data_IF_478332209520
#
_entry.id   IF_478332209520
#
_cell.length_a   1.000
_cell.length_b   1.000
_cell.length_c   1.000
_cell.angle_alpha   90.00
_cell.angle_beta   90.00
_cell.angle_gamma   90.00
#
_symmetry.space_group_name_H-M   'P 1'
#
loop_
_entity.id
_entity.type
_entity.pdbx_description
1 polymer ?
#
# COMPACT_ATOMS: atom_id res chain seq x y z
N UNK A 1 47.76 11.22 41.79
CA UNK A 1 47.56 12.08 42.21
C UNK A 1 46.85 13.36 41.25
N UNK A 2 45.36 12.94 41.64
CA UNK A 2 44.67 14.10 41.14
C UNK A 2 44.55 15.08 42.27
N UNK A 3 44.77 16.44 41.65
CA UNK A 3 44.30 17.61 42.47
C UNK A 3 43.00 18.33 42.85
N UNK A 4 42.76 18.27 44.00
CA UNK A 4 41.19 18.47 44.68
C UNK A 4 40.93 20.16 44.33
N UNK A 5 39.47 19.82 43.32
CA UNK A 5 39.62 21.44 43.74
C UNK A 5 38.26 22.18 44.62
N UNK A 6 38.42 23.13 45.08
CA UNK A 6 38.36 24.10 46.54
C UNK A 6 36.13 24.32 46.17
N UNK A 7 35.25 23.91 47.48
CA UNK A 7 34.55 24.05 47.57
C UNK A 7 33.92 25.72 47.77
N UNK A 8 33.60 26.59 46.43
CA UNK A 8 33.10 28.05 47.33
C UNK A 8 31.60 27.75 47.83
N UNK A 9 31.24 28.80 49.05
CA UNK A 9 30.22 28.22 49.42
C UNK A 9 29.68 29.67 49.14
N UNK A 10 28.49 29.25 48.46
CA UNK A 10 27.55 30.34 48.06
C UNK A 10 26.70 30.60 49.06
N UNK A 11 26.61 32.28 49.50
CA UNK A 11 26.19 32.31 50.42
C UNK A 11 24.53 32.62 49.93
N UNK A 12 23.32 32.19 51.37
CA UNK A 12 22.24 32.30 51.29
C UNK A 12 21.34 34.08 51.42
N UNK A 13 21.60 34.71 50.58
CA UNK A 13 21.27 35.93 50.34
C UNK A 13 20.55 36.27 48.98
N UNK A 14 20.45 35.52 48.07
CA UNK A 14 19.56 35.57 46.74
C UNK A 14 18.30 34.76 46.84
N UNK A 15 17.69 34.20 48.20
CA UNK A 15 16.46 33.96 47.98
C UNK A 15 15.39 34.72 48.30
N UNK A 16 15.13 35.65 48.79
CA UNK A 16 14.31 36.88 48.95
C UNK A 16 14.07 37.72 48.35
N UNK A 17 14.42 37.93 46.99
CA UNK A 17 14.09 39.40 46.28
C UNK A 17 13.08 38.63 44.80
N UNK A 18 12.62 37.48 44.98
CA UNK A 18 11.94 36.75 43.78
C UNK A 18 9.94 36.53 44.09
N UNK A 19 9.68 36.71 45.02
CA UNK A 19 8.52 37.18 45.56
C UNK A 19 7.73 38.32 45.84
N UNK A 20 7.91 39.18 45.39
CA UNK A 20 7.26 40.41 45.05
C UNK A 20 6.76 41.05 44.06
N UNK A 21 6.25 40.42 42.47
CA UNK A 21 6.22 40.79 41.45
C UNK A 21 5.46 39.93 40.78
N UNK A 22 4.19 39.46 41.35
CA UNK A 22 3.15 38.59 40.23
C UNK A 22 2.05 38.22 40.61
N UNK A 23 1.27 39.80 41.45
CA UNK A 23 -0.14 40.29 41.32
C UNK A 23 -0.57 40.52 40.29
N UNK A 24 -0.51 40.40 39.21
CA UNK A 24 -1.30 41.04 37.95
C UNK A 24 -2.27 40.25 37.32
N UNK A 25 -3.18 40.66 37.61
CA UNK A 25 -4.49 40.66 37.29
C UNK A 25 -4.69 39.19 36.03
N UNK A 26 -4.68 38.09 36.23
CA UNK A 26 -5.36 37.75 35.10
C UNK A 26 -6.89 37.73 34.67
N UNK A 27 -6.49 38.93 34.57
CA UNK A 27 -8.17 38.86 33.39
C UNK A 27 -8.24 38.31 32.57
N UNK A 28 -9.10 36.81 33.19
CA UNK A 28 -9.84 36.04 32.42
C UNK A 28 -10.72 36.66 30.84
N UNK A 29 -9.31 36.88 29.62
CA UNK A 29 -9.87 37.18 28.22
C UNK A 29 -10.00 35.40 27.76
N UNK A 30 -11.33 34.99 27.87
CA UNK A 30 -11.66 34.15 27.04
C UNK A 30 -11.27 34.40 25.57
N UNK A 31 -10.08 33.56 25.10
CA UNK A 31 -9.92 34.12 23.87
C UNK A 31 -11.44 33.80 23.01
N UNK A 32 -11.94 34.25 22.38
CA UNK A 32 -13.02 33.92 20.96
C UNK A 32 -12.81 32.65 21.13
N UNK A 33 -13.40 31.42 20.86
CA UNK A 33 -13.46 30.37 20.59
C UNK A 33 -13.44 30.37 18.97
N UNK A 34 -12.03 29.77 18.61
CA UNK A 34 -11.61 30.07 16.90
C UNK A 34 -13.40 28.94 16.19
N UNK A 35 -14.29 30.56 15.51
CA UNK A 35 -14.97 29.60 14.93
C UNK A 35 -14.58 28.24 14.00
N UNK A 36 -15.33 27.28 14.19
CA UNK A 36 -14.86 26.11 13.48
C UNK A 36 -15.15 26.77 11.97
N UNK A 37 -14.02 26.42 10.62
CA UNK A 37 -14.54 27.08 9.44
C UNK A 37 -16.00 26.14 8.98
N UNK A 38 -16.50 26.93 8.59
CA UNK A 38 -17.68 26.31 7.81
C UNK A 38 -17.29 24.96 6.93
N UNK A 39 -17.87 23.59 7.36
CA UNK A 39 -17.68 22.25 6.33
C UNK A 39 -17.66 22.96 4.88
N UNK A 40 -16.50 22.71 3.72
CA UNK A 40 -16.67 22.65 2.59
C UNK A 40 -17.63 21.62 1.98
N UNK A 41 -18.96 21.88 1.39
CA UNK A 41 -19.55 20.66 0.98
C UNK A 41 -19.18 20.86 -0.85
N UNK A 42 -19.09 19.53 -1.41
CA UNK A 42 -19.05 19.38 -2.99
C UNK A 42 -20.63 18.21 -3.47
N UNK A 43 -20.51 18.60 -4.18
CA UNK A 43 -21.55 17.87 -5.11
C UNK A 43 -20.85 17.14 -6.11
N UNK A 44 -21.23 15.99 -6.30
CA UNK A 44 -20.98 15.19 -7.33
C UNK A 44 -21.62 14.95 -8.28
N UNK A 45 -22.23 15.03 -9.33
CA UNK A 45 -23.12 14.44 -10.72
C UNK A 45 -22.69 13.40 -11.35
N UNK A 46 -23.30 12.28 -10.88
CA UNK A 46 -22.53 11.14 -11.57
C UNK A 46 -23.98 10.01 -12.52
N UNK A 47 -23.26 9.98 -13.35
CA UNK A 47 -23.97 9.79 -14.56
C UNK A 47 -24.15 7.73 -13.96
N UNK A 48 -23.01 7.09 -14.11
CA UNK A 48 -23.22 5.77 -13.66
C UNK A 48 -22.36 5.87 -12.14
N UNK A 49 -22.71 4.94 -11.43
CA UNK A 49 -21.90 4.39 -9.85
C UNK A 49 -21.92 3.18 -10.16
N UNK A 50 -20.63 2.87 -10.12
CA UNK A 50 -20.11 1.10 -9.26
C UNK A 50 -19.42 1.59 -7.58
N UNK A 51 -20.42 1.39 -6.40
CA UNK A 51 -20.11 1.82 -5.50
C UNK A 51 -19.36 0.90 -4.60
N UNK A 52 -18.91 -0.30 -5.28
CA UNK A 52 -18.40 -1.72 -4.42
C UNK A 52 -18.99 -2.31 -3.73
N UNK A 53 -20.19 -2.13 -3.77
CA UNK A 53 -20.69 -2.56 -2.35
C UNK A 53 -21.61 -3.82 -2.74
N UNK A 54 -21.98 -4.11 -4.33
CA UNK A 54 -21.97 -5.54 -4.66
C UNK A 54 -21.79 -5.30 -6.02
N UNK A 55 -22.25 -5.86 -7.01
CA UNK A 55 -21.71 -6.32 -8.42
C UNK A 55 -22.70 -5.19 -9.25
N UNK A 56 -23.95 -4.52 -9.07
CA UNK A 56 -24.80 -3.61 -9.73
C UNK A 56 -23.85 -2.08 -9.91
N UNK A 57 -24.34 -1.58 -11.15
CA UNK A 57 -23.87 0.03 -10.89
C UNK A 57 -25.87 0.57 -10.86
N UNK A 58 -25.63 1.73 -9.76
CA UNK A 58 -26.78 2.98 -9.72
C UNK A 58 -26.59 3.88 -10.71
N UNK A 59 -27.37 4.30 -11.53
CA UNK A 59 -27.52 5.76 -11.97
C UNK A 59 -27.96 6.88 -11.66
N UNK A 60 -27.89 8.48 -12.52
CA UNK A 60 -28.32 9.40 -11.96
C UNK A 60 -28.21 9.46 -10.46
N UNK A 61 -27.20 9.43 -9.97
CA UNK A 61 -26.62 9.98 -8.46
C UNK A 61 -25.90 10.92 -8.41
N UNK A 62 -26.09 11.71 -7.01
CA UNK A 62 -25.57 12.87 -6.84
C UNK A 62 -24.69 12.41 -4.84
N UNK A 63 -23.30 12.54 -5.26
CA UNK A 63 -22.28 12.26 -3.89
C UNK A 63 -22.38 13.55 -3.13
N UNK A 64 -22.45 13.54 -1.69
CA UNK A 64 -22.38 14.85 -1.38
C UNK A 64 -21.19 14.68 -0.34
N UNK A 65 -20.16 15.62 -0.54
CA UNK A 65 -18.94 15.44 0.07
C UNK A 65 -18.57 16.19 0.76
N UNK A 66 -18.40 16.53 2.21
CA UNK A 66 -18.44 17.43 3.36
C UNK A 66 -16.86 17.14 3.91
N UNK A 67 -16.01 18.20 3.56
CA UNK A 67 -14.55 18.15 3.55
C UNK A 67 -14.33 16.77 2.67
N UNK A 68 -13.46 15.82 3.56
CA UNK A 68 -12.74 14.84 3.50
C UNK A 68 -14.00 13.37 2.95
N UNK A 69 -14.77 13.73 3.69
CA UNK A 69 -15.92 12.60 3.92
C UNK A 69 -17.09 12.65 2.91
N UNK A 70 -17.52 11.58 2.59
CA UNK A 70 -18.75 11.62 1.81
C UNK A 70 -20.25 11.71 2.77
N UNK A 71 -20.53 12.51 2.78
CA UNK A 71 -21.28 12.73 3.29
C UNK A 71 -23.27 11.77 3.25
N UNK A 72 -23.38 11.56 2.01
CA UNK A 72 -24.52 11.46 1.64
C UNK A 72 -24.23 10.67 -0.04
N UNK A 73 -25.04 9.78 -0.41
CA UNK A 73 -25.18 8.74 -1.88
C UNK A 73 -26.60 8.96 -1.89
N UNK A 74 -27.07 9.96 -3.36
CA UNK A 74 -28.63 9.63 -3.23
C UNK A 74 -28.95 9.71 -4.67
N UNK A 75 -30.16 9.54 -5.04
CA UNK A 75 -30.74 9.96 -6.37
C UNK A 75 -30.59 11.41 -6.78
N UNK A 76 -30.31 11.82 -7.76
CA UNK A 76 -30.32 12.38 -8.21
C UNK A 76 -31.67 13.69 -7.97
N UNK A 77 -33.03 12.43 -8.48
CA UNK A 77 -34.04 13.12 -7.94
C UNK A 77 -34.68 13.48 -6.69
N UNK A 78 -33.86 12.81 -5.62
CA UNK A 78 -34.29 12.93 -4.50
C UNK A 78 -33.25 14.20 -3.91
N UNK A 79 -32.25 14.79 -4.45
CA UNK A 79 -31.92 15.88 -3.78
C UNK A 79 -31.53 16.96 -4.68
N UNK A 80 -31.86 18.48 -3.45
CA UNK A 80 -32.02 19.57 -4.82
C UNK A 80 -30.64 20.24 -3.96
N UNK A 81 -29.52 20.34 -5.05
CA UNK A 81 -28.25 21.18 -4.69
C UNK A 81 -28.65 22.28 -4.78
N UNK A 82 -28.42 23.26 -3.16
CA UNK A 82 -28.28 24.52 -3.11
C UNK A 82 -27.67 25.33 -4.36
N UNK A 83 -28.34 26.61 -4.22
CA UNK A 83 -27.76 27.50 -5.39
C UNK A 83 -26.51 27.97 -4.81
N UNK A 84 -26.08 28.00 -6.05
CA UNK A 84 -24.36 28.53 -6.23
C UNK A 84 -23.39 27.52 -5.06
N UNK A 85 -23.65 25.31 -5.28
CA UNK A 85 -22.83 25.04 -4.41
C UNK A 85 -21.38 24.55 -5.20
N UNK A 86 -20.58 23.95 -4.22
CA UNK A 86 -19.49 23.88 -5.53
C UNK A 86 -20.41 22.42 -6.50
N UNK A 87 -20.26 22.50 -7.61
CA UNK A 87 -20.69 20.63 -8.09
C UNK A 87 -19.56 20.49 -9.23
N UNK A 88 -19.24 18.95 -9.43
CA UNK A 88 -18.08 18.31 -10.13
C UNK A 88 -19.64 17.58 -11.16
N UNK A 89 -19.43 17.97 -12.54
CA UNK A 89 -19.89 17.11 -13.40
C UNK A 89 -19.45 16.03 -13.70
N UNK A 90 -19.77 14.57 -13.12
CA UNK A 90 -19.48 13.27 -13.83
C UNK A 90 -20.36 12.27 -14.66
N UNK A 91 -21.33 13.38 -15.08
CA UNK A 91 -22.83 12.41 -15.63
C UNK A 91 -22.58 11.66 -16.33
N UNK A 92 -21.09 12.03 -17.69
CA UNK A 92 -21.14 11.47 -18.60
C UNK A 92 -19.65 10.11 -18.08
N UNK A 93 -19.53 10.09 -17.27
CA UNK A 93 -18.44 9.32 -16.63
C UNK A 93 -19.11 7.86 -15.97
N UNK A 94 -18.33 7.16 -15.95
CA UNK A 94 -18.46 5.82 -14.56
C UNK A 94 -17.95 6.34 -13.35
N UNK A 95 -18.53 6.51 -12.25
CA UNK A 95 -17.74 6.68 -11.10
C UNK A 95 -17.21 5.31 -10.11
N UNK A 96 -16.23 5.09 -9.55
CA UNK A 96 -15.66 3.84 -8.32
C UNK A 96 -14.94 4.51 -6.94
N UNK A 97 -14.83 3.76 -6.48
CA UNK A 97 -14.20 4.04 -5.22
C UNK A 97 -12.98 4.13 -5.96
N UNK A 98 -12.01 5.03 -4.92
CA UNK A 98 -10.71 4.92 -5.37
C UNK A 98 -10.14 3.52 -5.20
N UNK A 99 -9.14 2.92 -5.99
CA UNK A 99 -8.79 1.77 -6.31
C UNK A 99 -7.19 2.27 -4.64
N UNK A 100 -7.54 0.93 -4.65
CA UNK A 100 -6.38 -0.02 -3.86
C UNK A 100 -5.43 -1.39 -4.16
N UNK A 101 -4.41 -0.90 -3.90
CA UNK A 101 -2.74 -2.01 -4.47
C UNK A 101 -2.66 -2.27 -3.00
N UNK A 102 -2.45 -3.86 -3.32
CA UNK A 102 -2.23 -4.43 -1.41
C UNK A 102 -0.76 -5.03 -1.80
N UNK A 103 -0.31 -4.62 -2.85
CA UNK A 103 1.32 -5.18 -3.22
C UNK A 103 1.87 -4.02 -3.57
N UNK A 104 2.86 -3.05 -3.15
CA UNK A 104 3.64 -2.26 -3.80
C UNK A 104 4.97 -1.98 -3.34
N UNK A 105 6.11 -1.20 -4.00
CA UNK A 105 7.41 -1.32 -3.31
C UNK A 105 7.56 0.36 -4.46
N UNK A 106 6.95 1.46 -3.72
CA UNK A 106 7.17 2.84 -4.07
C UNK A 106 8.80 3.33 -3.83
N UNK A 107 9.16 2.72 -3.25
CA UNK A 107 11.29 2.94 -3.44
C UNK A 107 11.98 2.37 -4.38
N UNK A 108 11.30 1.31 -5.23
CA UNK A 108 11.92 0.72 -6.38
C UNK A 108 11.57 0.86 -7.48
N UNK A 109 12.33 1.02 -8.44
CA UNK A 109 12.36 1.35 -9.64
C UNK A 109 12.70 0.28 -10.55
N UNK A 110 12.07 0.06 -11.55
CA UNK A 110 11.54 -0.84 -12.76
C UNK A 110 12.66 -0.50 -13.84
N UNK A 111 13.42 0.14 -13.52
CA UNK A 111 14.62 0.30 -14.82
C UNK A 111 16.08 0.06 -14.53
N UNK A 112 15.98 -0.24 -13.05
CA UNK A 112 17.33 -0.68 -12.39
C UNK A 112 17.65 -2.12 -11.58
N UNK A 113 17.65 -2.94 -13.09
CA UNK A 113 17.40 -4.48 -12.49
C UNK A 113 19.18 -4.69 -12.41
N UNK A 114 20.19 -3.82 -13.35
CA UNK A 114 21.63 -3.81 -12.70
C UNK A 114 21.96 -4.07 -11.65
N UNK A 115 22.75 -4.78 -11.01
CA UNK A 115 23.35 -4.87 -9.78
C UNK A 115 24.19 -3.72 -9.36
N UNK A 116 24.94 -3.32 -10.64
CA UNK A 116 25.86 -1.51 -10.38
C UNK A 116 25.12 -0.69 -9.76
N UNK A 117 23.17 -0.75 -9.74
CA UNK A 117 23.09 0.27 -8.90
C UNK A 117 22.97 0.28 -7.30
N UNK A 118 23.08 -1.32 -6.83
CA UNK A 118 23.19 -1.20 -5.65
C UNK A 118 24.78 -0.15 -4.67
N UNK A 119 25.42 0.01 -6.22
CA UNK A 119 26.51 0.63 -5.86
C UNK A 119 26.70 2.47 -6.05
N UNK A 120 25.66 2.85 -7.11
CA UNK A 120 25.65 4.04 -7.46
C UNK A 120 24.28 4.74 -6.99
N UNK A 121 23.10 4.13 -6.52
CA UNK A 121 22.30 4.70 -5.57
C UNK A 121 22.29 4.80 -4.62
N UNK A 122 22.08 5.98 -4.11
CA UNK A 122 21.79 6.44 -2.70
C UNK A 122 20.43 5.86 -1.54
N UNK A 123 20.62 5.92 -0.84
CA UNK A 123 18.49 5.90 -0.10
C UNK A 123 17.77 6.80 -0.39
N UNK A 124 18.49 8.46 -0.58
CA UNK A 124 18.16 9.26 -1.36
C UNK A 124 17.14 9.18 -2.83
N UNK A 125 18.58 8.50 -3.20
CA UNK A 125 17.78 7.93 -4.57
C UNK A 125 16.52 7.54 -4.62
N UNK A 126 16.70 6.42 -3.33
CA UNK A 126 14.93 5.84 -3.80
C UNK A 126 14.15 6.25 -2.93
N UNK A 127 14.38 7.50 -2.25
CA UNK A 127 13.61 8.33 -1.66
C UNK A 127 12.76 9.49 -2.85
N UNK A 128 13.28 9.87 -3.68
CA UNK A 128 13.20 10.78 -4.39
C UNK A 128 12.14 9.73 -5.45
N UNK A 129 12.83 8.78 -6.08
CA UNK A 129 11.60 7.61 -6.80
C UNK A 129 10.57 7.41 -6.24
N UNK A 130 10.37 7.41 -4.67
CA UNK A 130 9.41 7.08 -3.74
C UNK A 130 8.08 7.99 -3.92
N UNK A 131 8.73 9.48 -4.14
CA UNK A 131 7.91 10.62 -3.92
C UNK A 131 7.34 10.51 -5.52
N UNK A 132 7.86 10.43 -6.91
CA UNK A 132 6.94 10.44 -8.10
C UNK A 132 6.48 9.26 -8.46
N UNK A 133 7.16 8.10 -7.86
CA UNK A 133 6.10 7.04 -7.83
C UNK A 133 4.84 6.95 -6.83
N UNK A 134 4.77 7.62 -6.10
CA UNK A 134 3.57 7.38 -5.25
C UNK A 134 2.48 8.63 -6.06
N UNK A 135 2.87 9.56 -6.51
CA UNK A 135 2.33 10.87 -7.42
C UNK A 135 1.42 9.93 -8.27
N UNK A 136 2.55 9.12 -9.44
CA UNK A 136 2.14 8.33 -10.66
C UNK A 136 1.37 7.19 -9.87
N UNK A 137 1.23 7.05 -9.16
CA UNK A 137 0.04 5.46 -8.33
C UNK A 137 -0.98 6.09 -7.84
N UNK A 138 -0.98 7.07 -7.53
CA UNK A 138 -2.07 8.35 -7.56
C UNK A 138 -3.01 8.69 -8.37
N UNK A 139 -2.64 9.31 -9.27
CA UNK A 139 -3.01 9.76 -11.07
C UNK A 139 -3.32 8.63 -12.12
N UNK A 140 -3.14 7.21 -11.18
CA UNK A 140 -3.35 6.41 -11.93
C UNK A 140 -4.62 5.88 -11.12
N UNK A 141 -5.13 6.40 -10.00
CA UNK A 141 -6.56 5.79 -9.56
C UNK A 141 -6.01 5.58 -8.03
N UNK A 142 -4.99 5.13 -7.95
CA UNK A 142 -4.63 4.37 -6.72
C UNK A 142 -4.29 5.39 -5.46
N UNK A 143 -5.73 5.63 -5.01
CA UNK A 143 -5.70 6.60 -3.88
C UNK A 143 -5.57 5.71 -2.23
N UNK A 144 -4.95 4.29 -2.12
CA UNK A 144 -4.55 3.72 -1.17
C UNK A 144 -3.30 2.98 -1.55
N UNK A 145 -2.76 2.52 -0.97
CA UNK A 145 -1.69 1.12 -1.09
C UNK A 145 -1.25 0.74 -0.34
N UNK A 146 -1.10 -0.35 0.18
CA UNK A 146 0.42 -1.39 1.05
C UNK A 146 1.36 -1.43 0.34
N UNK A 147 2.47 -0.52 0.90
CA UNK A 147 3.82 -0.94 0.75
C UNK A 147 4.53 -2.15 1.09
N UNK A 148 4.75 -3.22 1.15
CA UNK A 148 5.24 -4.34 1.32
C UNK A 148 6.33 -4.49 1.42
N UNK A 149 7.47 -3.65 1.68
CA UNK A 149 9.55 -3.66 1.68
C UNK A 149 9.72 -2.21 0.98
N UNK A 150 10.11 -2.17 2.13
CA UNK A 150 11.30 -0.70 1.77
C UNK A 150 12.03 -0.29 2.88
N UNK A 151 13.23 -0.13 2.60
CA UNK A 151 14.78 -0.14 2.96
C UNK A 151 15.21 1.54 3.33
N UNK A 152 15.36 1.79 4.14
CA UNK A 152 15.33 1.03 5.65
C UNK A 152 14.08 1.48 6.26
N UNK A 153 13.10 2.71 6.02
CA UNK A 153 11.18 2.98 6.51
C UNK A 153 11.01 3.63 5.57
N UNK A 154 11.69 4.05 4.32
CA UNK A 154 11.23 4.72 3.33
C UNK A 154 9.24 4.73 2.99
N UNK A 155 8.80 3.64 3.17
CA UNK A 155 7.44 3.97 3.05
C UNK A 155 6.68 4.73 4.24
N UNK A 156 7.15 4.37 5.75
CA UNK A 156 6.97 5.16 6.84
C UNK A 156 7.16 6.45 6.81
N UNK A 157 7.85 7.21 6.38
CA UNK A 157 8.47 8.27 5.81
C UNK A 157 7.07 8.89 4.95
N UNK A 158 7.23 7.99 3.97
CA UNK A 158 6.23 8.96 2.81
C UNK A 158 4.99 9.11 3.70
N UNK A 159 4.32 7.83 4.15
CA UNK A 159 3.18 8.48 4.33
C UNK A 159 3.35 9.01 5.32
N UNK A 160 4.07 9.37 6.16
CA UNK A 160 3.59 10.80 7.34
C UNK A 160 4.07 11.96 6.54
N UNK A 161 5.25 11.81 5.36
CA UNK A 161 5.17 12.87 4.92
C UNK A 161 3.93 13.52 4.16
N UNK A 162 3.32 12.33 3.21
CA UNK A 162 1.65 12.45 2.55
C UNK A 162 0.57 12.83 3.98
N UNK A 163 0.51 12.54 4.92
CA UNK A 163 -0.23 12.43 6.04
C UNK A 163 -0.01 13.97 6.76
N UNK A 164 1.17 14.62 6.34
CA UNK A 164 1.20 15.86 6.89
C UNK A 164 0.98 16.81 5.96
N UNK A 165 0.81 16.80 4.27
CA UNK A 165 0.99 17.64 3.76
C UNK A 165 1.82 17.87 2.81
N UNK A 166 3.00 17.35 3.16
CA UNK A 166 4.09 17.73 2.05
C UNK A 166 4.72 17.50 0.97
N UNK A 167 3.94 16.27 0.90
CA UNK A 167 3.99 15.26 -0.31
C UNK A 167 2.41 14.81 -0.89
N UNK A 168 2.59 14.52 -2.68
CA UNK A 168 1.41 14.28 -2.81
C UNK A 168 1.75 12.50 -3.18
N UNK A 169 0.49 11.83 -2.79
CA UNK A 169 0.86 10.22 -3.18
C UNK A 169 -0.65 9.87 -2.46
N UNK A 170 -1.12 8.79 -2.54
CA UNK A 170 -2.07 7.74 -2.32
C UNK A 170 -1.98 7.05 -0.31
N UNK A 171 -2.59 7.12 0.07
CA UNK A 171 -2.70 6.40 1.17
C UNK A 171 -1.96 5.64 1.56
N UNK A 172 -0.99 5.48 2.40
CA UNK A 172 0.05 4.43 2.87
C UNK A 172 -0.34 3.08 3.90
N UNK A 173 -0.64 1.84 3.45
CA UNK A 173 -0.34 1.15 4.79
C UNK A 173 1.23 0.37 4.59
N UNK A 174 1.77 1.15 5.64
CA UNK A 174 3.13 0.89 4.92
C UNK A 174 4.32 0.13 5.97
N UNK A 175 5.13 -1.31 5.12
CA UNK A 175 6.07 -2.26 6.22
C UNK A 175 7.57 -1.51 6.36
N UNK A 176 7.92 -2.02 6.96
CA UNK A 176 9.37 -1.99 6.86
C UNK A 176 10.47 -3.06 5.96
N UNK A 177 11.40 -3.07 6.17
CA UNK A 177 12.02 -3.90 4.97
C UNK A 177 11.18 -5.08 5.27
N UNK A 178 11.59 -5.87 4.08
CA UNK A 178 10.81 -7.49 4.35
C UNK A 178 12.02 -8.08 5.26
N UNK A 179 11.55 -8.98 6.12
CA UNK A 179 11.81 -9.57 6.98
C UNK A 179 12.51 -11.22 6.36
N UNK A 180 13.54 -11.37 6.22
CA UNK A 180 14.59 -12.77 5.46
C UNK A 180 15.52 -13.42 6.36
N UNK A 181 15.64 -15.10 5.93
CA UNK A 181 16.60 -15.37 6.80
C UNK A 181 18.10 -14.74 6.07
N UNK A 182 19.01 -15.11 6.46
CA UNK A 182 20.25 -15.46 6.07
C UNK A 182 20.78 -15.82 4.78
N UNK A 183 21.13 -15.26 3.63
CA UNK A 183 20.80 -16.18 2.28
C UNK A 183 20.11 -16.21 1.47
N UNK A 184 18.70 -16.25 2.50
CA UNK A 184 17.15 -16.26 2.03
C UNK A 184 17.04 -14.60 0.69
N UNK A 185 15.65 -14.67 -0.15
CA UNK A 185 15.63 -14.00 -1.10
C UNK A 185 15.11 -12.06 -1.11
N UNK A 186 15.12 -12.02 0.67
CA UNK A 186 15.22 -10.76 1.00
C UNK A 186 16.50 -10.57 1.46
N UNK A 187 18.05 -10.86 1.45
CA UNK A 187 19.21 -10.85 1.42
C UNK A 187 20.13 -10.41 0.21
N UNK A 188 21.34 -9.67 0.80
CA UNK A 188 21.63 -9.27 -0.24
C UNK A 188 22.51 -10.29 -0.81
N UNK A 189 22.68 -11.36 -1.64
CA UNK A 189 22.86 -12.33 -2.06
C UNK A 189 23.55 -12.15 -3.11
N UNK A 190 25.28 -13.00 -3.43
CA UNK A 190 26.27 -12.99 -4.26
C UNK A 190 27.35 -12.02 -4.33
N UNK A 191 27.31 -11.07 -3.47
CA UNK A 191 28.36 -10.05 -2.31
C UNK A 191 29.28 -10.59 -1.73
N UNK A 192 30.14 -10.29 -1.66
CA UNK A 192 31.22 -10.47 -0.01
C UNK A 192 31.18 -9.78 0.73
N UNK A 193 31.20 -10.80 1.90
CA UNK A 193 30.96 -10.14 3.37
C UNK A 193 30.95 -8.76 3.55
N UNK A 194 32.51 -8.83 2.79
CA UNK A 194 33.45 -7.54 3.46
C UNK A 194 32.19 -5.99 2.80
N UNK A 195 31.62 -6.57 1.48
CA UNK A 195 30.78 -5.36 0.33
C UNK A 195 29.90 -5.47 1.17
N UNK A 196 28.96 -6.43 1.74
CA UNK A 196 27.63 -6.60 2.37
C UNK A 196 27.52 -5.59 3.65
N UNK A 197 29.06 -6.12 4.61
CA UNK A 197 29.13 -4.91 6.12
C UNK A 197 29.18 -3.51 6.24
N UNK A 198 30.38 -3.15 5.10
CA UNK A 198 30.24 -1.96 4.57
C UNK A 198 29.13 -1.14 4.25
N UNK A 199 28.10 -1.64 3.27
CA UNK A 199 27.19 -1.11 2.76
C UNK A 199 25.84 -1.09 3.51
N UNK A 200 25.37 -2.40 3.93
CA UNK A 200 24.34 -2.54 4.64
C UNK A 200 24.17 -2.71 5.85
N UNK A 201 24.92 -1.98 6.92
CA UNK A 201 25.50 -2.33 8.27
C UNK A 201 24.19 -2.50 9.17
N UNK A 202 23.07 -1.76 8.94
CA UNK A 202 21.87 -2.04 9.59
C UNK A 202 20.70 -3.25 9.36
N UNK A 203 21.20 -3.50 7.94
CA UNK A 203 19.72 -5.09 7.65
C UNK A 203 19.85 -5.87 8.42
N UNK A 204 20.94 -6.55 9.62
CA UNK A 204 20.66 -6.90 11.13
C UNK A 204 19.78 -6.40 11.52
N UNK A 205 19.63 -5.35 11.86
CA UNK A 205 18.99 -5.06 13.11
C UNK A 205 17.35 -4.67 12.55
N UNK A 206 16.95 -4.84 11.27
CA UNK A 206 15.36 -4.90 11.35
C UNK A 206 14.87 -5.94 9.71
N UNK A 207 16.15 -6.79 9.41
CA UNK A 207 15.66 -7.34 7.66
C UNK A 207 16.14 -8.63 8.76
N UNK A 208 16.95 -9.17 8.70
CA UNK A 208 17.50 -10.14 8.43
C UNK A 208 17.66 -10.86 9.89
N UNK A 209 16.64 -12.31 9.84
CA UNK A 209 16.32 -12.71 11.36
C UNK A 209 16.14 -14.07 11.45
N UNK A 210 17.50 -14.81 11.46
CA UNK A 210 17.50 -16.29 11.79
C UNK A 210 16.96 -17.21 13.02
N UNK A 211 16.03 -17.76 13.25
CA UNK A 211 15.48 -18.32 14.64
C UNK A 211 14.16 -17.57 15.21
N UNK A 212 13.13 -17.65 16.01
CA UNK A 212 12.63 -16.74 16.93
C UNK A 212 12.77 -15.78 17.53
N UNK A 213 13.81 -15.99 18.47
CA UNK A 213 14.15 -14.55 19.03
C UNK A 213 14.62 -13.46 18.17
N UNK A 214 15.34 -13.44 16.97
CA UNK A 214 15.67 -12.77 16.29
C UNK A 214 14.78 -12.08 15.71
N UNK A 215 13.52 -12.76 14.83
CA UNK A 215 11.94 -12.64 14.49
C UNK A 215 11.44 -11.44 15.40
N UNK A 216 11.61 -12.36 16.57
CA UNK A 216 10.62 -10.67 17.63
C UNK A 216 11.10 -9.45 17.75
N UNK A 217 12.72 -9.82 17.91
CA UNK A 217 13.37 -8.59 17.87
C UNK A 217 13.37 -7.59 16.89
N UNK A 218 13.77 -7.95 15.51
CA UNK A 218 13.44 -6.97 14.31
C UNK A 218 11.77 -6.55 14.34
N UNK A 219 10.63 -8.00 14.60
CA UNK A 219 9.52 -7.35 14.21
C UNK A 219 9.00 -5.94 14.73
N UNK A 220 9.74 -6.34 16.51
CA UNK A 220 9.44 -5.43 17.41
C UNK A 220 9.74 -4.13 16.78
N UNK A 221 11.02 -3.91 16.75
CA UNK A 221 11.85 -3.13 16.09
C UNK A 221 11.57 -2.20 15.18
N UNK A 222 10.64 -3.37 13.90
CA UNK A 222 9.65 -2.30 12.84
C UNK A 222 8.62 -1.72 13.60
N UNK A 223 7.77 -2.49 14.09
CA UNK A 223 6.38 -1.82 15.19
C UNK A 223 7.03 -0.69 16.17
N UNK A 224 8.28 -0.22 16.42
CA UNK A 224 8.43 1.02 17.40
C UNK A 224 9.12 2.24 16.11
N UNK A 225 9.43 1.93 14.99
CA UNK A 225 9.54 2.90 13.83
C UNK A 225 8.03 3.10 13.30
N UNK A 226 6.80 2.39 13.47
CA UNK A 226 5.77 3.05 13.01
C UNK A 226 5.18 2.28 12.22
N UNK A 227 5.87 1.29 12.11
CA UNK A 227 4.94 0.57 10.43
C UNK A 227 3.78 -0.34 11.00
N UNK A 228 2.92 -0.22 9.78
CA UNK A 228 1.18 -0.32 9.73
C UNK A 228 1.28 -2.11 9.78
N UNK A 229 2.34 -2.60 9.09
CA UNK A 229 1.98 -4.17 8.39
C UNK A 229 3.44 -4.59 8.25
N UNK A 230 3.77 -6.12 8.91
CA UNK A 230 4.77 -6.83 8.70
C UNK A 230 4.59 -7.59 7.49
N UNK A 231 6.29 -7.79 6.45
CA UNK A 231 6.27 -8.48 5.47
C UNK A 231 7.50 -9.61 6.01
N UNK A 232 7.44 -10.66 5.47
CA UNK A 232 8.15 -11.42 5.79
C UNK A 232 8.40 -12.58 4.60
N UNK A 233 9.33 -13.27 4.63
CA UNK A 233 10.04 -13.98 3.33
C UNK A 233 9.71 -15.64 3.42
N UNK A 234 8.58 -16.12 2.87
CA UNK A 234 8.45 -17.35 3.54
C UNK A 234 9.24 -18.65 2.88
N UNK A 235 9.61 -18.32 0.85
CA UNK A 235 10.27 -18.60 0.31
C UNK A 235 10.99 -18.00 -0.43
N UNK A 236 12.23 -18.75 -0.80
CA UNK A 236 13.28 -18.12 -2.06
C UNK A 236 11.91 -17.72 -3.40
N UNK A 237 12.73 -16.44 -4.30
CA UNK A 237 11.76 -15.99 -4.96
C UNK A 237 12.41 -15.65 -6.45
N UNK A 238 12.08 -14.49 -7.59
CA UNK A 238 12.42 -14.69 -8.54
C UNK A 238 13.36 -13.71 -8.82
N UNK A 239 13.36 -12.69 -8.23
CA UNK A 239 14.54 -11.93 -8.25
C UNK A 239 15.35 -11.47 -7.15
N UNK A 240 15.82 -12.42 -6.43
CA UNK A 240 16.96 -12.36 -6.06
C UNK A 240 18.07 -13.42 -6.62
N UNK A 241 19.14 -13.28 -6.19
CA UNK A 241 20.00 -14.63 -6.93
C UNK A 241 20.62 -15.30 -5.76
N UNK A 242 20.72 -16.89 -6.10
CA UNK A 242 21.34 -18.20 -4.98
C UNK A 242 20.25 -18.90 -4.25
N UNK A 243 19.10 -18.67 -4.58
CA UNK A 243 18.35 -19.39 -3.89
C UNK A 243 16.89 -19.94 -4.89
N UNK A 244 16.09 -20.45 -4.50
CA UNK A 244 14.83 -21.33 -5.20
C UNK A 244 13.52 -21.10 -4.87
N UNK A 245 12.93 -20.20 -5.73
CA UNK A 245 11.29 -19.79 -5.74
C UNK A 245 10.46 -20.84 -4.95
N UNK A 246 10.79 -22.19 -5.04
CA UNK A 246 10.06 -23.47 -4.67
C UNK A 246 10.39 -23.76 -2.94
N UNK A 247 11.80 -23.15 -2.71
CA UNK A 247 12.58 -23.76 -1.43
C UNK A 247 11.79 -22.96 -0.16
N UNK A 248 11.01 -23.77 0.86
CA UNK A 248 10.40 -22.72 2.04
C UNK A 248 12.02 -21.78 2.31
N UNK A 249 12.36 -20.61 3.53
CA UNK A 249 12.99 -20.81 3.87
C UNK A 249 12.73 -20.45 5.48
N UNK A 250 11.26 -20.20 6.43
CA UNK A 250 11.21 -20.43 7.44
C UNK A 250 10.71 -21.80 7.90
N UNK A 251 11.02 -22.09 8.91
CA UNK A 251 9.83 -23.11 9.30
C UNK A 251 8.67 -22.90 9.85
N UNK A 252 7.66 -23.73 9.98
CA UNK A 252 6.06 -23.53 10.75
C UNK A 252 6.05 -22.60 12.23
N UNK A 253 7.37 -23.03 12.35
CA UNK A 253 7.12 -22.65 14.03
C UNK A 253 8.00 -21.28 14.65
N UNK A 254 8.95 -20.60 13.16
CA UNK A 254 9.53 -19.75 13.47
C UNK A 254 7.91 -18.58 12.66
N UNK A 255 7.50 -18.95 11.30
CA UNK A 255 6.41 -18.58 10.84
C UNK A 255 5.04 -18.27 12.26
N UNK A 256 5.11 -19.26 12.79
CA UNK A 256 4.07 -19.13 13.98
C UNK A 256 4.95 -17.46 15.35
N UNK A 257 5.81 -17.81 15.12
CA UNK A 257 6.06 -17.12 15.98
C UNK A 257 6.16 -15.29 15.23
N UNK A 258 6.14 -15.49 14.55
CA UNK A 258 6.49 -13.88 13.53
C UNK A 258 4.88 -13.39 13.35
N UNK A 259 3.84 -14.34 13.18
CA UNK A 259 2.10 -14.02 13.11
C UNK A 259 1.71 -13.69 14.48
N UNK A 260 1.76 -14.31 15.64
CA UNK A 260 1.89 -13.92 16.99
C UNK A 260 2.74 -12.51 17.17
N UNK A 261 3.68 -12.42 17.22
CA UNK A 261 4.24 -10.89 16.86
C UNK A 261 3.62 -10.21 16.65
N UNK A 262 3.53 -10.08 15.37
CA UNK A 262 3.10 -8.80 14.65
C UNK A 262 1.57 -8.78 15.44
N UNK A 263 0.71 -9.35 15.03
CA UNK A 263 -0.86 -9.90 15.93
C UNK A 263 -0.95 -8.96 17.18
N UNK A 264 -0.21 -9.53 18.45
CA UNK A 264 0.28 -9.19 19.44
C UNK A 264 0.63 -7.77 19.68
N UNK A 265 0.91 -7.22 18.78
CA UNK A 265 1.52 -5.62 18.09
C UNK A 265 0.20 -4.84 17.34
N UNK A 266 -0.94 -5.56 17.17
CA UNK A 266 -2.24 -5.40 16.50
C UNK A 266 -1.77 -4.73 14.91
N UNK A 267 -0.58 -5.36 14.58
CA UNK A 267 -0.57 -5.74 12.73
C UNK A 267 -0.48 -6.57 11.91
N UNK A 268 -1.14 -5.96 10.73
CA UNK A 268 -1.50 -7.56 10.24
C UNK A 268 0.05 -8.18 9.54
N UNK A 269 0.21 -9.31 9.25
CA UNK A 269 1.51 -10.02 8.53
C UNK A 269 1.05 -10.58 7.30
N UNK A 270 1.99 -9.90 6.06
CA UNK A 270 1.98 -10.57 4.63
C UNK A 270 3.22 -11.36 4.65
N UNK A 271 3.19 -12.48 4.02
CA UNK A 271 4.20 -14.03 3.46
C UNK A 271 4.48 -13.26 1.86
N UNK A 272 5.66 -12.75 1.16
CA UNK A 272 6.00 -13.73 -0.10
C UNK A 272 6.78 -15.19 0.38
N UNK A 273 5.35 -15.69 -0.42
CA UNK A 273 5.83 -17.10 -0.82
C UNK A 273 5.68 -17.27 -2.38
N UNK A 274 6.50 -18.08 -3.16
CA UNK A 274 5.84 -18.92 -4.27
C UNK A 274 5.67 -20.37 -4.13
N UNK A 275 6.74 -21.08 -3.43
CA UNK A 275 6.76 -22.52 -3.26
C UNK A 275 5.62 -22.64 -2.19
N UNK A 276 5.14 -24.36 -2.67
CA UNK A 276 3.90 -24.92 -1.96
C UNK A 276 4.17 -24.99 -0.42
N UNK A 277 5.47 -25.93 0.09
CA UNK A 277 5.62 -26.04 1.18
C UNK A 277 5.49 -24.32 2.42
N UNK A 278 6.36 -23.28 1.97
CA UNK A 278 6.44 -21.98 2.36
C UNK A 278 4.72 -21.52 2.34
N UNK A 279 3.95 -21.74 1.50
CA UNK A 279 2.63 -21.12 1.20
C UNK A 279 2.31 -22.15 2.66
N UNK A 280 2.01 -23.06 2.37
CA UNK A 280 1.18 -23.74 3.38
C UNK A 280 1.47 -23.95 4.98
N UNK A 281 2.86 -23.60 5.34
CA UNK A 281 3.39 -22.91 6.26
C UNK A 281 2.95 -21.66 6.68
N UNK A 282 2.55 -21.04 5.65
CA UNK A 282 2.62 -19.44 6.32
C UNK A 282 1.01 -19.39 6.95
N UNK A 283 0.19 -20.14 5.83
CA UNK A 283 -0.96 -20.30 6.09
C UNK A 283 -1.22 -20.94 7.43
N UNK A 284 -0.91 -22.17 7.57
CA UNK A 284 -0.88 -22.71 8.66
C UNK A 284 -0.47 -22.18 10.06
N UNK A 285 0.66 -21.03 9.84
CA UNK A 285 1.46 -20.07 10.43
C UNK A 285 0.05 -19.14 11.56
N UNK A 286 -1.24 -18.74 10.80
CA UNK A 286 -1.79 -17.67 10.50
C UNK A 286 -1.49 -16.45 10.24
N UNK A 287 -0.95 -16.36 8.90
CA UNK A 287 -0.07 -14.92 8.59
C UNK A 287 -1.57 -15.03 7.48
N UNK A 288 -1.68 -13.64 7.54
CA UNK A 288 -3.17 -12.82 6.68
C UNK A 288 -3.08 -12.77 5.56
N UNK A 289 -1.74 -12.69 4.92
CA UNK A 289 -2.17 -12.17 3.02
C UNK A 289 -0.64 -13.55 2.51
N UNK A 290 -1.01 -14.20 1.65
CA UNK A 290 0.10 -14.94 0.80
C UNK A 290 0.22 -13.90 -0.02
N UNK A 291 1.85 -13.26 -0.57
CA UNK A 291 1.98 -12.44 -1.91
C UNK A 291 2.35 -13.55 -2.91
N UNK A 292 2.08 -13.05 -4.19
CA UNK A 292 2.62 -14.44 -5.40
C UNK A 292 1.61 -15.76 -5.29
N UNK A 293 2.10 -16.44 -4.32
CA UNK A 293 0.71 -17.64 -4.09
C UNK A 293 0.87 -18.82 -5.80
N UNK A 294 2.51 -18.61 -5.91
CA UNK A 294 2.60 -18.52 -7.69
C UNK A 294 2.33 -20.46 -8.02
N UNK A 295 2.99 -21.48 -6.76
CA UNK A 295 3.22 -22.21 -7.10
C UNK A 295 2.22 -23.49 -6.11
N UNK A 296 0.84 -22.90 -5.55
CA UNK A 296 -0.10 -23.02 -4.57
C UNK A 296 -0.67 -24.38 -5.21
N UNK A 297 -0.55 -25.52 -4.00
CA UNK A 297 -1.54 -26.50 -4.67
C UNK A 297 -2.78 -26.50 -4.63
N UNK A 298 -3.16 -27.73 -5.04
CA UNK A 298 -5.23 -27.91 -3.79
C UNK A 298 -4.99 -28.10 -2.40
N UNK A 299 -4.32 -28.37 -2.07
CA UNK A 299 -4.28 -28.55 -0.49
C UNK A 299 -4.11 -27.09 -0.23
N UNK A 300 -3.18 -26.02 -0.75
CA UNK A 300 -2.61 -24.83 -0.06
C UNK A 300 -4.18 -24.01 -0.28
N UNK A 301 -4.96 -24.39 -1.79
CA UNK A 301 -6.17 -23.61 -1.56
C UNK A 301 -6.91 -23.87 -1.49
N UNK A 302 -7.22 -25.03 -0.27
CA UNK A 302 -8.37 -25.27 0.81
C UNK A 302 -7.56 -24.60 1.87
N UNK A 303 -6.69 -24.72 2.55
CA UNK A 303 -5.62 -24.52 3.73
C UNK A 303 -6.42 -22.99 3.49
N UNK A 304 -5.91 -22.01 3.10
CA UNK A 304 -6.15 -20.64 2.45
C UNK A 304 -7.83 -20.37 2.46
N UNK A 305 -8.45 -20.88 2.25
CA UNK A 305 -10.21 -20.97 2.33
C UNK A 305 -10.84 -20.73 3.61
N UNK A 306 -9.87 -22.51 4.26
CA UNK A 306 -10.17 -22.39 5.86
C UNK A 306 -10.08 -21.57 6.67
N UNK A 307 -8.29 -21.08 6.56
CA UNK A 307 -7.98 -20.04 7.44
C UNK A 307 -8.38 -18.60 7.39
N UNK A 308 -9.14 -18.19 6.04
CA UNK A 308 -9.59 -16.92 5.45
C UNK A 308 -8.36 -16.12 4.97
N UNK A 309 -7.18 -16.80 4.83
CA UNK A 309 -6.47 -16.17 4.43
C UNK A 309 -6.14 -15.16 2.72
N UNK A 310 -6.00 -14.32 2.62
CA UNK A 310 -6.47 -13.77 1.42
C UNK A 310 -4.83 -13.71 0.27
N UNK A 311 -4.73 -14.46 -0.49
CA UNK A 311 -4.18 -14.27 -1.82
C UNK A 311 -4.06 -12.61 -2.26
N UNK A 312 -2.75 -12.58 -2.82
CA UNK A 312 -2.34 -11.49 -3.45
C UNK A 312 -1.59 -11.61 -4.71
N UNK A 313 -1.76 -11.77 -5.68
CA UNK A 313 -1.25 -12.59 -6.91
C UNK A 313 -1.30 -11.57 -8.20
N UNK A 314 0.29 -11.20 -8.37
CA UNK A 314 0.30 -9.95 -8.96
C UNK A 314 0.97 -10.96 -10.26
N UNK A 315 -0.17 -11.46 -11.62
CA UNK A 315 -0.54 -12.03 -12.51
C UNK A 315 -0.08 -11.40 -13.56
N UNK A 316 0.26 -10.04 -13.83
CA UNK A 316 0.71 -9.17 -14.52
C UNK A 316 2.03 -9.44 -14.66
N UNK A 317 3.09 -9.49 -13.81
CA UNK A 317 4.54 -9.09 -13.95
C UNK A 317 5.29 -10.14 -15.13
N UNK A 318 4.77 -11.19 -15.02
CA UNK A 318 4.94 -12.49 -15.84
C UNK A 318 5.73 -12.22 -17.29
N UNK A 319 4.75 -11.03 -17.66
CA UNK A 319 4.88 -10.22 -19.05
C UNK A 319 5.61 -8.82 -19.17
N UNK A 320 6.10 -8.40 -17.78
CA UNK A 320 7.17 -7.65 -18.12
C UNK A 320 8.97 -7.94 -17.59
N UNK A 321 8.39 -9.37 -16.65
CA UNK A 321 9.93 -9.80 -16.11
C UNK A 321 10.63 -10.81 -17.52
N UNK A 322 9.46 -10.78 -18.27
CA UNK A 322 9.88 -11.83 -19.57
C UNK A 322 10.52 -10.97 -20.52
N UNK A 323 9.79 -9.91 -20.88
CA UNK A 323 9.86 -9.19 -22.25
C UNK A 323 10.39 -7.65 -21.99
N UNK A 324 10.21 -7.00 -20.66
CA UNK A 324 10.76 -5.69 -20.66
C UNK A 324 11.84 -5.75 -19.49
N UNK A 325 11.89 -6.32 -18.73
CA UNK A 325 13.39 -6.19 -17.86
C UNK A 325 14.57 -6.46 -18.11
N UNK A 326 14.56 -7.60 -18.87
CA UNK A 326 16.12 -7.61 -19.69
C UNK A 326 16.45 -6.33 -20.13
N UNK A 327 16.23 -5.50 -21.04
CA UNK A 327 16.28 -4.36 -21.37
C UNK A 327 17.62 -3.77 -20.33
N UNK A 328 16.60 -3.89 -19.03
CA UNK A 328 17.58 -3.19 -18.09
C UNK A 328 18.39 -4.27 -16.91
N UNK A 329 18.55 -4.99 -17.71
CA UNK A 329 19.53 -5.64 -17.42
C UNK A 329 19.49 -6.67 -16.33
N UNK A 330 18.10 -7.19 -16.21
CA UNK A 330 17.69 -8.70 -15.61
C UNK A 330 18.59 -9.44 -15.74
N UNK A 331 19.58 -10.56 -14.48
CA UNK A 331 20.23 -11.54 -14.89
C UNK A 331 19.38 -12.97 -15.07
N UNK A 332 19.84 -13.29 -15.96
CA UNK A 332 19.30 -14.94 -16.94
C UNK A 332 18.94 -15.45 -15.91
N UNK A 333 19.22 -15.73 -14.88
CA UNK A 333 19.32 -16.14 -14.14
C UNK A 333 17.39 -16.18 -13.30
N UNK A 334 17.38 -14.73 -13.53
CA UNK A 334 15.47 -14.31 -12.58
C UNK A 334 14.74 -14.62 -13.82
N UNK A 335 15.34 -14.85 -14.96
CA UNK A 335 14.22 -15.03 -16.27
C UNK A 335 14.32 -16.46 -16.46
N UNK A 336 14.94 -17.62 -16.24
CA UNK A 336 14.70 -18.87 -15.88
C UNK A 336 13.65 -19.44 -14.71
N UNK A 337 13.76 -18.40 -13.10
CA UNK A 337 13.14 -18.32 -12.46
C UNK A 337 11.27 -17.66 -12.64
N UNK A 338 11.32 -17.01 -13.53
CA UNK A 338 10.29 -16.33 -14.19
C UNK A 338 9.46 -17.32 -14.64
N UNK A 339 10.16 -18.60 -15.84
CA UNK A 339 9.94 -19.44 -16.93
C UNK A 339 9.21 -20.54 -15.47
N UNK A 340 9.87 -20.52 -14.67
CA UNK A 340 9.31 -21.46 -13.46
C UNK A 340 7.89 -21.27 -13.28
N UNK A 341 7.91 -20.00 -12.64
CA UNK A 341 6.44 -19.69 -11.77
C UNK A 341 5.31 -19.32 -12.62
N UNK A 342 5.84 -18.28 -13.28
CA UNK A 342 4.68 -17.10 -14.17
C UNK A 342 3.71 -17.45 -14.64
N UNK A 343 3.69 -18.43 -15.30
CA UNK A 343 2.91 -19.58 -15.97
C UNK A 343 1.86 -20.45 -15.08
N UNK A 344 2.23 -21.27 -14.46
CA UNK A 344 1.34 -21.83 -13.07
C UNK A 344 0.90 -20.96 -11.97
N UNK A 345 1.35 -19.99 -11.92
CA UNK A 345 0.69 -18.38 -11.01
C UNK A 345 -0.91 -18.46 -11.77
N UNK A 346 -1.01 -18.05 -12.67
CA UNK A 346 -1.98 -17.64 -13.76
C UNK A 346 -2.70 -18.69 -13.59
N UNK A 347 -2.44 -19.94 -13.48
CA UNK A 347 -3.32 -21.02 -13.65
C UNK A 347 -4.06 -21.25 -11.97
N UNK A 348 -3.07 -21.00 -11.21
CA UNK A 348 -3.54 -21.29 -9.70
C UNK A 348 -3.98 -19.92 -9.79
N UNK A 349 -4.22 -19.27 -10.17
CA UNK A 349 -4.65 -18.00 -9.37
C UNK A 349 -6.52 -18.21 -10.09
N UNK A 350 -6.51 -18.80 -11.44
CA UNK A 350 -7.73 -19.03 -11.65
C UNK A 350 -8.42 -20.55 -10.67
N UNK A 351 -7.55 -21.65 -10.26
CA UNK A 351 -8.27 -22.67 -9.43
C UNK A 351 -8.50 -21.59 -8.16
N UNK A 352 -7.83 -21.00 -7.24
CA UNK A 352 -8.10 -20.41 -6.23
C UNK A 352 -9.29 -19.71 -5.90
N UNK A 353 -9.60 -19.19 -7.01
CA UNK A 353 -10.42 -17.99 -7.27
C UNK A 353 -11.37 -18.57 -7.54
N UNK A 354 -11.69 -19.50 -8.22
CA UNK A 354 -12.83 -20.90 -8.59
C UNK A 354 -13.49 -21.59 -7.38
N UNK A 355 -12.39 -21.83 -6.46
CA UNK A 355 -12.61 -23.00 -5.40
C UNK A 355 -13.13 -21.24 -3.84
N UNK A 356 -13.26 -20.48 -4.10
CA UNK A 356 -13.66 -19.37 -3.32
C UNK A 356 -12.90 -18.50 -2.08
N UNK A 357 -10.98 -18.21 -2.42
CA UNK A 357 -10.14 -17.88 -1.22
C UNK A 357 -10.42 -16.56 -1.85
N UNK A 358 -10.45 -16.11 -0.44
CA UNK A 358 -10.39 -14.37 -0.72
C UNK A 358 -9.43 -14.03 -1.51
N UNK A 359 -9.37 -13.35 -2.15
CA UNK A 359 -8.87 -12.32 -2.97
C UNK A 359 -8.67 -11.00 -2.84
N UNK A 360 -7.30 -10.25 -3.27
CA UNK A 360 -7.20 -9.07 -3.22
C UNK A 360 -6.49 -8.34 -4.58
N UNK A 361 -6.80 -7.16 -4.91
CA UNK A 361 -5.65 -6.37 -5.37
C UNK A 361 -4.22 -6.39 -4.95
N UNK A 362 -3.46 -6.59 -5.81
CA UNK A 362 -1.48 -6.48 -5.97
C UNK A 362 -0.76 -6.58 -6.72
N UNK A 363 -0.03 -5.56 -7.35
CA UNK A 363 0.71 -5.56 -8.17
C UNK A 363 2.28 -5.63 -8.12
N UNK A 364 2.91 -5.61 -7.38
CA UNK A 364 4.12 -5.60 -7.12
C UNK A 364 4.86 -4.86 -8.25
N UNK A 365 4.13 -3.76 -8.08
CA UNK A 365 4.95 -2.61 -8.40
C UNK A 365 6.24 -1.85 -8.01
N UNK A 366 6.75 -1.41 -8.71
CA UNK A 366 8.54 -1.35 -8.43
C UNK A 366 9.16 -2.41 -9.10
N UNK A 367 8.52 -3.75 -9.50
CA UNK A 367 9.02 -4.52 -10.50
C UNK A 367 9.01 -3.94 -11.84
N UNK A 368 7.64 -4.03 -12.11
CA UNK A 368 7.21 -2.31 -13.07
C UNK A 368 6.79 -1.20 -12.97
N UNK A 369 6.94 -0.35 -14.00
CA UNK A 369 6.35 1.02 -13.91
C UNK A 369 5.19 1.43 -12.77
N UNK A 370 5.37 2.25 -11.60
CA UNK A 370 4.25 2.93 -11.31
C UNK A 370 3.59 3.57 -12.13
N UNK A 371 2.12 3.35 -11.77
CA UNK A 371 1.19 4.20 -12.94
C UNK A 371 0.47 2.81 -14.06
N UNK A 372 1.19 2.08 -14.08
CA UNK A 372 1.16 0.68 -14.96
C UNK A 372 0.21 -0.37 -14.25
N UNK A 373 -0.17 -0.11 -12.86
CA UNK A 373 -0.78 -1.09 -11.75
C UNK A 373 -2.29 -1.41 -12.15
N UNK A 374 -2.88 -1.14 -13.33
CA UNK A 374 -4.54 -1.38 -13.94
C UNK A 374 -3.78 -2.51 -14.47
N UNK A 375 -3.16 -2.50 -15.41
CA UNK A 375 -2.72 -3.24 -16.48
C UNK A 375 -3.11 -4.89 -15.77
N UNK A 376 -3.02 -5.15 -14.22
CA UNK A 376 -3.41 -6.71 -13.17
C UNK A 376 -4.80 -6.71 -13.75
N UNK A 377 -5.67 -5.54 -14.13
CA UNK A 377 -7.17 -6.18 -14.05
C UNK A 377 -7.77 -6.82 -15.10
N UNK A 378 -7.14 -6.59 -16.49
CA UNK A 378 -6.79 -7.41 -17.55
C UNK A 378 -6.65 -8.74 -17.27
N UNK A 379 -5.57 -9.17 -16.56
CA UNK A 379 -5.09 -11.01 -16.68
C UNK A 379 -5.87 -11.37 -15.29
N UNK A 380 -6.31 -10.35 -14.00
CA UNK A 380 -7.56 -11.61 -13.57
C UNK A 380 -9.04 -11.34 -14.07
N UNK A 381 -9.48 -10.26 -15.13
CA UNK A 381 -10.69 -11.22 -15.97
C UNK A 381 -10.59 -12.63 -16.83
N UNK A 382 -9.25 -12.07 -17.53
CA UNK A 382 -8.91 -12.80 -18.89
C UNK A 382 -7.99 -14.50 -17.82
N UNK A 383 -7.59 -14.70 -16.50
CA UNK A 383 -7.97 -15.97 -15.77
C UNK A 383 -9.45 -16.40 -14.90
N UNK A 384 -10.50 -15.32 -15.16
CA UNK A 384 -12.14 -16.06 -14.30
C UNK A 384 -12.67 -15.12 -13.74
N UNK A 385 -12.09 -13.78 -13.30
CA UNK A 385 -13.04 -13.10 -12.85
C UNK A 385 -13.91 -12.51 -13.59
N UNK A 386 -15.01 -11.74 -13.48
CA UNK A 386 -15.79 -11.39 -14.00
C UNK A 386 -15.00 -9.40 -13.64
N UNK A 387 -15.30 -8.47 -14.39
CA UNK A 387 -14.85 -6.72 -14.23
C UNK A 387 -15.27 -6.54 -12.60
N UNK A 388 -16.57 -6.56 -12.46
CA UNK A 388 -17.30 -6.43 -10.91
C UNK A 388 -16.36 -6.81 -10.16
N UNK A 389 -15.80 -8.13 -10.34
CA UNK A 389 -15.27 -8.89 -9.20
C UNK A 389 -13.88 -8.17 -9.01
N UNK A 390 -12.78 -8.06 -9.93
CA UNK A 390 -11.78 -7.76 -10.60
C UNK A 390 -11.47 -6.20 -10.04
N UNK A 391 -12.47 -5.81 -9.66
CA UNK A 391 -12.82 -3.89 -9.40
C UNK A 391 -12.78 -4.14 -7.75
N UNK A 392 -13.86 -5.03 -7.14
CA UNK A 392 -13.94 -5.48 -6.02
C UNK A 392 -12.46 -6.00 -5.32
N UNK A 393 -12.05 -6.86 -5.81
CA UNK A 393 -10.60 -7.57 -5.26
C UNK A 393 -9.75 -5.97 -4.71
N UNK A 394 -9.76 -4.64 -5.43
CA UNK A 394 -9.15 -3.47 -5.35
C UNK A 394 -10.10 -2.53 -4.83
N UNK A 395 -11.10 -2.93 -4.37
CA UNK A 395 -11.53 -1.74 -3.41
C UNK A 395 -12.14 -2.65 -2.29
N UNK A 396 -13.04 -3.12 -1.77
CA UNK A 396 -14.24 -3.70 -0.65
C UNK A 396 -13.25 -4.52 -0.29
N UNK A 397 -12.46 -5.84 -1.27
CA UNK A 397 -11.53 -6.91 -0.95
C UNK A 397 -10.61 -6.46 -0.19
N UNK A 398 -9.72 -5.36 -1.05
CA UNK A 398 -8.76 -4.99 -0.33
C UNK A 398 -8.53 -4.21 0.62
N UNK A 399 -9.88 -3.21 0.84
CA UNK A 399 -10.24 -2.24 1.87
C UNK A 399 -10.22 -3.08 3.20
N UNK A 400 -10.78 -4.79 3.23
CA UNK A 400 -10.79 -5.55 4.68
C UNK A 400 -9.16 -5.91 4.51
N UNK A 401 -8.59 -6.49 3.56
CA UNK A 401 -7.21 -6.91 3.80
C UNK A 401 -6.01 -6.04 4.86
N UNK A 402 -6.07 -4.67 4.04
CA UNK A 402 -5.35 -3.88 4.86
C UNK A 402 -6.30 -3.43 5.70
N UNK A 403 -7.53 -3.39 6.20
CA UNK A 403 -7.90 -3.09 8.03
C UNK A 403 -8.91 -1.58 7.47
N UNK A 404 -8.67 -0.88 6.49
CA UNK A 404 -9.46 0.38 6.52
C UNK A 404 -10.86 0.17 5.82
N UNK A 405 -11.61 -0.98 5.74
CA UNK A 405 -12.73 -1.41 5.34
C UNK A 405 -14.08 -0.20 6.16
N UNK A 406 -14.00 0.53 7.07
CA UNK A 406 -14.21 1.48 7.58
C UNK A 406 -14.13 2.95 7.01
N UNK A 407 -13.52 2.79 6.51
CA UNK A 407 -12.65 4.45 6.32
C UNK A 407 -12.62 4.53 4.33
N UNK A 408 -12.64 3.26 3.87
CA UNK A 408 -11.97 3.42 2.32
C UNK A 408 -12.60 2.02 1.60
N UNK A 409 -12.67 1.99 0.23
CA UNK A 409 -12.91 0.68 -0.59
C UNK A 409 -14.08 0.59 -0.93
N UNK A 410 -15.49 1.64 -0.99
CA UNK A 410 -16.78 1.48 -1.34
C UNK A 410 -17.30 2.97 -1.09
N UNK A 411 -18.12 3.52 -2.13
CA UNK A 411 -18.84 4.88 -1.95
C UNK A 411 -20.20 4.82 -0.89
N UNK A 412 -19.95 5.15 0.59
CA UNK A 412 -20.64 5.45 1.43
C UNK A 412 -20.75 6.22 2.05
N UNK A 413 -21.86 6.89 2.90
CA UNK A 413 -22.05 7.40 3.80
C UNK A 413 -21.20 7.79 4.96
N UNK A 414 -20.04 8.36 5.60
CA UNK A 414 -19.04 8.17 6.60
C UNK A 414 -17.76 8.05 6.28
N UNK A 415 -17.56 7.08 4.71
CA UNK A 415 -16.31 7.14 4.23
C UNK A 415 -15.54 8.01 3.81
N UNK A 416 -13.82 8.02 3.54
CA UNK A 416 -13.52 9.01 3.06
C UNK A 416 -13.96 9.18 1.33
N UNK A 417 -14.12 10.67 0.87
CA UNK A 417 -14.26 10.88 -0.77
C UNK A 417 -12.94 10.74 -1.34
N UNK A 418 -12.67 8.93 -0.91
CA UNK A 418 -11.65 8.56 -1.95
C UNK A 418 -12.16 8.00 -3.46
N UNK A 419 -12.30 8.85 -4.87
CA UNK A 419 -13.49 8.70 -5.78
C UNK A 419 -13.08 8.79 -7.27
N UNK A 420 -12.73 7.94 -7.67
CA UNK A 420 -12.42 8.02 -9.54
C UNK A 420 -13.52 8.13 -9.86
N UNK A 421 -12.90 8.55 -11.23
CA UNK A 421 -13.85 8.49 -12.77
C UNK A 421 -13.01 8.01 -13.93
N UNK A 422 -13.99 6.82 -14.64
CA UNK A 422 -13.19 6.90 -16.32
C UNK A 422 -14.88 6.97 -16.96
N UNK A 423 -13.96 7.89 -18.23
CA UNK A 423 -14.65 7.67 -19.51
C UNK A 423 -15.61 7.05 -20.23
N UNK A 424 -15.21 5.57 -19.75
CA UNK A 424 -15.69 4.41 -20.65
C UNK A 424 -16.63 3.13 -19.65
N UNK A 425 -16.91 2.44 -19.75
CA UNK A 425 -17.29 1.29 -18.96
C UNK A 425 -16.63 0.58 -18.36
N UNK A 426 -15.89 0.70 -17.44
CA UNK A 426 -15.01 -0.75 -16.91
C UNK A 426 -15.93 -2.36 -16.35
N UNK A 427 -16.81 -2.45 -16.31
CA UNK A 427 -17.76 -3.45 -16.56
C UNK A 427 -17.93 -4.05 -17.55
N UNK A 428 -17.58 -3.47 -18.89
CA UNK A 428 -17.85 -4.04 -20.29
C UNK A 428 -16.41 -4.60 -20.31
N UNK A 429 -15.46 -3.28 -20.49
CA UNK A 429 -14.01 -3.70 -20.50
C UNK A 429 -13.36 -3.15 -19.53
N UNK A 430 -12.49 -4.05 -18.84
CA UNK A 430 -11.94 -3.54 -17.36
C UNK A 430 -10.64 -2.63 -17.78
N UNK A 431 -9.86 -2.55 -19.20
CA UNK A 431 -8.99 -1.54 -19.26
C UNK A 431 -9.68 -0.27 -19.83
N UNK A 432 -10.68 0.12 -19.42
CA UNK A 432 -11.08 1.56 -18.61
C UNK A 432 -10.12 1.97 -17.88
N UNK A 433 -9.94 1.46 -16.92
CA UNK A 433 -9.33 1.62 -15.42
C UNK A 433 -7.77 1.89 -15.86
N UNK A 434 -7.20 1.79 -17.25
CA UNK A 434 -6.05 1.62 -17.33
C UNK A 434 -5.43 3.27 -17.52
N UNK A 435 -6.84 4.50 -18.21
CA UNK A 435 -7.21 5.39 -18.33
C UNK A 435 -8.11 6.45 -17.21
N UNK A 436 -8.02 6.43 -16.19
CA UNK A 436 -8.90 7.39 -15.35
C UNK A 436 -8.44 8.74 -15.27
N UNK A 437 -9.81 9.18 -15.51
CA UNK A 437 -9.80 10.49 -15.85
C UNK A 437 -9.80 11.98 -14.87
N UNK A 438 -10.46 11.16 -13.90
CA UNK A 438 -10.90 11.95 -12.62
C UNK A 438 -10.71 10.69 -11.35
N UNK A 439 -9.58 11.61 -10.36
CA UNK A 439 -8.95 11.64 -9.02
C UNK A 439 -9.25 12.31 -7.88
N UNK A 440 -10.03 11.70 -6.70
CA UNK A 440 -10.58 12.40 -5.63
C UNK A 440 -9.59 11.86 -4.71
N UNK A 441 -9.14 12.23 -3.81
CA UNK A 441 -8.81 11.65 -2.75
C UNK A 441 -9.17 12.27 -1.20
N UNK A 442 -9.95 11.94 -0.28
CA UNK A 442 -10.16 12.90 0.94
C UNK A 442 -10.76 14.00 0.92
N UNK A 443 -11.67 14.36 -0.61
CA UNK A 443 -12.41 15.64 -1.14
C UNK A 443 -11.29 16.47 -2.22
N UNK A 444 -10.40 16.16 -1.87
CA UNK A 444 -9.31 16.64 -2.81
C UNK A 444 -9.28 16.11 -4.18
N UNK A 445 -9.15 17.18 -5.34
CA UNK A 445 -8.89 16.73 -6.67
C UNK A 445 -7.67 17.08 -6.90
N UNK A 446 -6.65 15.39 -7.43
CA UNK A 446 -5.60 15.41 -7.78
C UNK A 446 -5.54 15.49 -9.10
N UNK A 447 -6.50 14.72 -9.96
CA UNK A 447 -6.59 14.89 -11.55
C UNK A 447 -7.78 14.88 -11.85
N UNK A 448 -7.65 15.74 -12.98
CA UNK A 448 -9.19 16.23 -13.61
C UNK A 448 -8.73 16.33 -15.38
N UNK A 449 -8.50 15.45 -16.06
CA UNK A 449 -8.00 14.98 -17.40
C UNK A 449 -9.78 15.36 -18.31
N UNK A 450 -10.79 15.44 -17.46
CA UNK A 450 -11.90 15.25 -18.30
C UNK A 450 -11.54 16.66 -19.30
N UNK A 451 -12.50 16.15 -20.79
CA UNK A 451 -13.01 17.34 -21.60
C UNK A 451 -13.61 18.39 -20.86
N UNK A 452 -13.51 19.77 -21.26
CA UNK A 452 -13.81 20.86 -20.10
C UNK A 452 -15.35 20.55 -21.90
N UNK A 453 -16.48 20.77 -20.39
CA UNK A 453 -17.67 21.38 -21.22
C UNK A 453 -17.58 22.69 -21.38
N UNK A 454 -17.30 23.44 -22.57
CA UNK A 454 -17.23 24.36 -23.27
C UNK A 454 -18.23 24.79 -22.77
N UNK A 455 -18.42 25.65 -22.11
CA UNK A 455 -19.55 26.85 -21.77
C UNK A 455 -20.47 27.06 -23.16
N UNK A 456 -21.79 25.98 -23.32
CA UNK A 456 -22.53 25.38 -24.49
C UNK A 456 -24.02 26.83 -24.42
N UNK A 457 -23.15 28.01 -24.69
CA UNK A 457 -24.15 29.25 -24.92
C UNK A 457 -25.05 30.08 -24.11
N UNK A 458 -24.34 30.74 -23.88
CA UNK A 458 -25.28 31.93 -23.95
C UNK A 458 -25.69 33.11 -24.83
N UNK A 459 -26.78 32.29 -25.46
CA UNK A 459 -27.12 33.18 -26.73
C UNK A 459 -28.37 33.12 -26.16
#
# INVERSE_FOLDING_TARGET
MIPAFPTKKISAQILFLLTLANLVLAQNVASPAAEKPTPKMTYLLVGRLFDATGDGVKENMVIAVEDERIKSVTSAADLKIPPGANVIDLSQATVLPGLIDCHTHLGSRADRYNEIYHFKDTPFSHAFAGVVNARKTLEAGFTSVRDVGSNPFLAVDLRNSINEGYLVGPRIVASGPAISITGGHGDLNNYSPYVQMMMFPEERDYKIADGADQIRHVIRGQVKYGVDVIKIISTGGVLSRGDSPGAPQYTLEELKVAAETAHMAGRKIAAHAHGTQGIKNAILAGIDSIEHASLIDDEGIRLAKEHGTYLVMDIYNDDYILNEAPKYGLPVENLDKERMVGRLQRENFRKAFQAGVKMAFGTDAGVYPHGDNAKQFFYMVKFGMTPAQAIRAATSSAADLIGRSKDVGTIEAGKFADIIAVNADPLSDVRALEHVDFVMKGGVIYKDARPSMAHAGAN
#
